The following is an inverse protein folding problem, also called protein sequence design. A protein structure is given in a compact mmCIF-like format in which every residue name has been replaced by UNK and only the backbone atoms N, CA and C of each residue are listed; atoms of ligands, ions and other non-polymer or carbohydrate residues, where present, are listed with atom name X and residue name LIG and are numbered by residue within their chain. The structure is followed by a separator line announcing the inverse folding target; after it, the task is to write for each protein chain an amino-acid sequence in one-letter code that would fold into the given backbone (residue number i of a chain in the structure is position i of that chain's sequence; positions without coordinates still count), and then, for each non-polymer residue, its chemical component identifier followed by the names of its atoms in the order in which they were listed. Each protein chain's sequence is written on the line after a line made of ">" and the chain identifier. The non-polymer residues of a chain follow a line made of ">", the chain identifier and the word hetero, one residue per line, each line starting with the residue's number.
data_IF_144314861769
#
_entry.id   IF_144314861769
#
_cell.length_a   1.000
_cell.length_b   1.000
_cell.length_c   1.000
_cell.angle_alpha   90.00
_cell.angle_beta   90.00
_cell.angle_gamma   90.00
#
_symmetry.space_group_name_H-M   'P 1'
#
loop_
_entity.id
_entity.type
_entity.pdbx_description
1 polymer ?
#
# COMPACT_ATOMS: atom_id res chain seq x y z
N UNK A 1 20.67 -9.53 39.20
CA UNK A 1 20.65 -10.94 38.37
C UNK A 1 20.57 -10.70 37.13
N UNK A 2 21.38 -11.12 36.00
CA UNK A 2 21.15 -10.81 34.56
C UNK A 2 19.93 -12.00 34.59
N UNK A 3 19.20 -11.62 33.03
CA UNK A 3 18.06 -12.38 32.64
C UNK A 3 18.52 -13.59 31.62
N UNK A 4 17.84 -14.55 31.51
CA UNK A 4 18.27 -15.73 30.54
C UNK A 4 18.74 -15.08 29.02
N UNK A 5 18.38 -14.23 28.63
CA UNK A 5 18.66 -13.51 27.45
C UNK A 5 20.33 -12.90 27.39
N UNK A 6 20.54 -12.63 29.11
CA UNK A 6 22.00 -12.32 28.51
C UNK A 6 23.01 -13.72 28.74
N UNK A 7 22.47 -14.37 29.75
CA UNK A 7 23.52 -16.06 29.76
C UNK A 7 23.48 -16.37 28.37
N UNK A 8 22.46 -16.64 27.22
CA UNK A 8 22.78 -16.69 26.19
C UNK A 8 22.99 -15.85 25.23
N UNK A 9 24.14 -14.74 25.34
CA UNK A 9 24.68 -13.93 24.66
C UNK A 9 24.09 -12.73 23.94
N UNK A 10 22.25 -13.42 24.16
CA UNK A 10 21.63 -12.90 23.15
C UNK A 10 20.90 -11.35 23.30
N UNK A 11 21.49 -10.69 24.67
CA UNK A 11 21.05 -9.40 25.53
C UNK A 11 22.51 -9.32 26.24
N UNK A 12 22.64 -7.53 26.12
CA UNK A 12 24.05 -7.42 26.87
C UNK A 12 23.82 -6.89 27.39
N UNK A 13 22.48 -6.73 28.89
CA UNK A 13 22.13 -7.14 29.65
C UNK A 13 22.23 -5.40 30.69
N UNK A 14 21.69 -4.54 29.78
CA UNK A 14 21.44 -3.34 30.44
C UNK A 14 20.86 -3.01 31.60
N UNK A 15 19.87 -3.61 31.78
CA UNK A 15 18.52 -3.97 32.54
C UNK A 15 19.20 -4.53 34.24
N UNK A 16 20.91 -5.47 34.18
CA UNK A 16 21.28 -5.70 35.07
C UNK A 16 22.73 -4.68 35.68
N UNK A 17 22.99 -3.88 34.58
CA UNK A 17 23.89 -3.06 34.65
C UNK A 17 25.22 -3.64 34.03
N UNK A 18 25.51 -4.64 32.93
CA UNK A 18 26.11 -5.02 32.65
C UNK A 18 27.14 -4.41 31.90
N UNK A 19 26.39 -3.50 31.12
CA UNK A 19 27.19 -2.60 30.05
C UNK A 19 26.76 -1.54 30.69
N UNK A 20 27.81 -0.55 30.14
CA UNK A 20 27.17 1.44 30.24
C UNK A 20 26.14 2.23 29.18
N UNK A 21 25.29 3.05 29.68
CA UNK A 21 24.80 3.68 28.59
C UNK A 21 25.20 4.16 27.37
N UNK A 22 26.56 4.47 27.32
CA UNK A 22 27.35 5.17 26.15
C UNK A 22 27.81 3.80 25.95
N UNK A 23 27.91 2.79 26.23
CA UNK A 23 27.98 1.68 25.24
C UNK A 23 27.26 0.90 24.46
N UNK A 24 25.63 1.00 24.96
CA UNK A 24 24.79 0.48 24.39
C UNK A 24 24.42 1.68 23.39
N UNK A 25 24.12 2.73 23.73
CA UNK A 25 24.33 3.76 22.71
C UNK A 25 24.95 3.44 20.90
N UNK A 26 25.93 2.87 21.13
CA UNK A 26 27.28 3.05 20.32
C UNK A 26 27.05 2.05 19.63
N UNK A 27 26.88 0.53 20.38
CA UNK A 27 26.71 -0.76 19.94
C UNK A 27 25.64 -1.35 19.67
N UNK A 28 24.74 -0.54 19.93
CA UNK A 28 22.80 -0.89 19.71
C UNK A 28 21.99 -0.37 19.12
N UNK A 29 22.03 1.63 20.05
CA UNK A 29 21.06 2.32 19.29
C UNK A 29 22.12 2.84 17.81
N UNK A 30 22.81 3.19 18.04
CA UNK A 30 23.66 3.83 16.63
C UNK A 30 23.21 3.08 15.69
N UNK A 31 23.31 1.69 15.15
CA UNK A 31 23.68 0.72 14.45
C UNK A 31 21.98 1.09 13.96
N UNK A 32 21.43 0.52 15.17
CA UNK A 32 19.94 0.57 14.48
C UNK A 32 19.22 1.95 13.85
N UNK A 33 19.89 2.67 14.00
CA UNK A 33 19.15 4.38 13.45
C UNK A 33 19.51 4.41 12.69
N UNK A 34 20.84 3.98 11.88
CA UNK A 34 21.51 3.63 10.26
C UNK A 34 21.04 2.72 9.76
N UNK A 35 20.08 1.49 10.60
CA UNK A 35 19.76 0.64 9.32
C UNK A 35 18.04 1.00 9.07
N UNK A 36 17.59 1.72 10.19
CA UNK A 36 16.64 2.23 9.64
C UNK A 36 15.95 3.71 9.05
N UNK A 37 17.27 4.22 8.63
CA UNK A 37 17.17 5.11 7.91
C UNK A 37 17.80 4.50 6.32
N UNK A 38 18.01 3.12 6.57
CA UNK A 38 18.28 2.57 4.85
C UNK A 38 19.81 2.69 5.04
N UNK A 39 20.70 3.71 5.21
CA UNK A 39 22.12 2.95 5.22
C UNK A 39 22.49 1.78 5.38
N UNK A 40 21.82 0.57 4.77
CA UNK A 40 22.33 -0.86 5.24
C UNK A 40 23.29 -1.17 4.41
N UNK A 41 23.85 -0.72 3.35
CA UNK A 41 25.26 -1.08 2.53
C UNK A 41 26.47 -0.69 3.75
N UNK A 42 26.24 0.39 4.88
CA UNK A 42 27.48 1.21 5.37
C UNK A 42 27.63 0.67 6.54
N UNK A 43 26.37 -0.57 7.14
CA UNK A 43 26.48 -1.59 7.90
C UNK A 43 27.16 -2.69 8.01
N UNK A 44 27.21 -2.94 6.50
CA UNK A 44 27.21 -4.71 5.64
C UNK A 44 28.85 -3.85 5.51
N UNK A 45 29.59 -3.03 5.20
CA UNK A 45 30.94 -2.91 4.69
C UNK A 45 31.84 -2.31 6.23
N UNK A 46 31.32 -2.13 7.42
CA UNK A 46 31.60 -1.57 8.62
C UNK A 46 31.71 -3.54 8.90
N UNK A 47 30.56 -4.32 9.39
CA UNK A 47 30.96 -5.78 9.53
C UNK A 47 32.40 -6.31 8.80
N UNK A 48 31.94 -6.14 7.36
CA UNK A 48 33.04 -7.16 6.55
C UNK A 48 34.56 -6.44 6.83
N UNK A 49 34.75 -5.53 6.98
CA UNK A 49 35.81 -4.56 7.51
C UNK A 49 36.70 -5.51 9.24
N UNK A 50 35.81 -5.30 9.99
CA UNK A 50 35.69 -6.08 10.99
C UNK A 50 36.29 -7.69 11.36
N UNK A 51 35.53 -8.42 10.36
CA UNK A 51 35.54 -9.46 9.54
C UNK A 51 37.38 -9.74 9.53
N UNK A 52 37.58 -8.74 8.01
CA UNK A 52 38.78 -9.12 8.07
C UNK A 52 39.79 -8.56 8.15
N UNK A 53 39.52 -7.63 9.22
CA UNK A 53 40.56 -7.49 10.32
C UNK A 53 41.30 -8.47 11.40
N UNK A 54 39.92 -9.58 11.59
CA UNK A 54 40.31 -10.47 12.39
C UNK A 54 41.00 -11.85 11.81
N UNK A 55 40.52 -12.08 10.36
CA UNK A 55 41.19 -12.65 9.33
C UNK A 55 42.62 -12.55 9.07
N UNK A 56 42.85 -11.39 9.24
CA UNK A 56 44.34 -10.66 8.87
C UNK A 56 45.50 -11.63 10.36
N UNK A 57 44.54 -11.65 11.46
CA UNK A 57 45.12 -11.79 13.15
C UNK A 57 45.01 -13.32 13.02
N UNK A 58 44.86 -14.45 11.74
CA UNK A 58 45.52 -15.68 11.83
C UNK A 58 44.23 -16.26 13.23
N UNK A 59 43.50 -15.49 13.99
CA UNK A 59 42.80 -16.25 15.13
C UNK A 59 41.34 -16.72 14.70
N UNK A 60 40.82 -17.70 14.87
CA UNK A 60 39.58 -18.16 14.78
C UNK A 60 39.16 -18.52 16.07
N UNK A 61 38.26 -16.83 16.30
CA UNK A 61 37.43 -17.11 17.38
C UNK A 61 36.49 -16.95 17.68
N UNK A 62 35.32 -16.76 19.21
CA UNK A 62 33.93 -17.21 18.94
C UNK A 62 33.54 -15.63 18.05
N UNK A 63 34.36 -14.52 18.16
CA UNK A 63 34.13 -13.54 17.90
C UNK A 63 33.61 -13.30 16.29
N UNK A 64 34.92 -13.77 15.55
CA UNK A 64 35.14 -14.45 14.07
C UNK A 64 33.80 -14.81 13.57
N UNK A 65 33.44 -15.94 13.68
CA UNK A 65 31.96 -16.84 14.06
C UNK A 65 31.12 -15.88 14.13
N UNK A 66 30.60 -15.66 15.50
CA UNK A 66 29.78 -14.21 15.16
C UNK A 66 29.28 -13.92 14.47
N UNK A 67 30.32 -12.76 13.91
CA UNK A 67 30.61 -11.65 13.12
C UNK A 67 29.88 -12.50 11.75
N UNK A 68 30.89 -13.52 11.45
CA UNK A 68 30.09 -14.25 10.07
C UNK A 68 28.82 -14.31 9.80
N UNK A 69 28.22 -15.03 11.16
CA UNK A 69 27.11 -15.41 11.32
C UNK A 69 26.04 -14.22 11.60
N UNK A 70 26.53 -12.89 12.21
CA UNK A 70 25.93 -11.62 11.59
C UNK A 70 25.38 -11.16 10.19
N UNK A 71 26.24 -11.29 9.47
CA UNK A 71 26.73 -10.86 8.01
C UNK A 71 25.65 -11.59 7.22
N UNK A 72 26.14 -12.86 7.48
CA UNK A 72 25.64 -14.03 6.73
C UNK A 72 23.58 -13.51 6.75
N UNK A 73 22.99 -13.60 8.28
CA UNK A 73 21.94 -13.30 8.72
C UNK A 73 21.64 -11.92 8.05
N UNK A 74 22.39 -10.76 8.30
CA UNK A 74 22.25 -9.55 7.06
C UNK A 74 22.13 -9.65 5.61
N UNK A 75 22.81 -10.58 5.03
CA UNK A 75 22.64 -10.60 3.69
C UNK A 75 21.74 -11.23 3.21
N UNK A 76 21.23 -12.32 4.10
CA UNK A 76 19.71 -13.35 3.36
C UNK A 76 18.52 -12.09 4.02
N UNK A 77 18.48 -11.28 5.06
CA UNK A 77 17.86 -10.61 5.10
C UNK A 77 17.16 -9.73 4.45
N UNK A 78 18.28 -8.90 3.49
CA UNK A 78 18.45 -7.80 2.30
C UNK A 78 17.97 -8.93 0.82
N UNK A 79 18.59 -10.26 0.53
CA UNK A 79 18.29 -10.83 0.06
C UNK A 79 16.68 -10.84 -0.45
N UNK A 80 15.54 -11.37 0.70
CA UNK A 80 14.42 -11.42 0.82
C UNK A 80 13.97 -9.98 0.89
N UNK A 81 14.84 -9.26 0.73
CA UNK A 81 13.85 -7.35 0.67
C UNK A 81 15.14 -7.00 -0.70
N UNK A 82 14.92 -7.73 -1.36
CA UNK A 82 15.68 -7.29 -3.05
C UNK A 82 14.95 -6.16 -3.62
N UNK A 83 15.95 -5.63 -3.53
CA UNK A 83 15.07 -3.92 -4.48
C UNK A 83 14.78 -4.08 -5.65
N UNK A 84 13.67 -4.83 -5.61
CA UNK A 84 12.86 -5.33 -7.59
C UNK A 84 13.17 -3.58 -7.93
N UNK A 85 13.44 -3.73 -9.41
CA UNK A 85 13.25 -2.77 -9.63
C UNK A 85 11.47 -2.46 -9.50
N UNK A 86 11.39 -0.96 -9.74
CA UNK A 86 9.97 -0.86 -10.24
C UNK A 86 9.36 -1.48 -10.90
N UNK A 87 9.80 -1.41 -12.11
CA UNK A 87 8.62 -2.45 -12.96
C UNK A 87 8.56 -3.79 -12.40
N UNK A 88 9.64 -4.69 -11.81
CA UNK A 88 9.63 -5.85 -11.30
C UNK A 88 8.44 -5.77 -9.81
N UNK A 89 8.88 -4.83 -9.38
CA UNK A 89 7.53 -4.95 -7.98
C UNK A 89 6.34 -4.46 -8.85
N UNK A 90 5.88 -3.51 -9.68
CA UNK A 90 4.57 -3.79 -9.78
C UNK A 90 4.09 -4.99 -10.81
N UNK A 91 5.28 -5.41 -11.36
CA UNK A 91 4.80 -7.16 -11.75
C UNK A 91 4.25 -8.46 -10.74
N UNK A 92 5.00 -8.00 -9.94
CA UNK A 92 5.16 -8.97 -8.69
C UNK A 92 3.38 -8.56 -7.93
N UNK A 93 3.42 -7.20 -7.46
CA UNK A 93 1.95 -6.68 -6.87
C UNK A 93 1.02 -6.99 -7.33
N UNK A 94 0.54 -7.08 -9.17
CA UNK A 94 -0.31 -7.26 -9.57
C UNK A 94 -0.30 -8.96 -9.74
N UNK A 95 0.64 -10.21 -9.17
CA UNK A 95 0.80 -11.59 -9.28
C UNK A 95 0.29 -11.51 -8.40
N UNK A 96 0.67 -10.92 -6.86
CA UNK A 96 -0.02 -11.02 -5.58
C UNK A 96 -1.40 -10.63 -5.15
N UNK A 97 -1.79 -9.17 -6.20
CA UNK A 97 -3.16 -9.14 -6.03
C UNK A 97 -4.02 -10.28 -6.55
N UNK A 98 -3.65 -10.74 -7.73
CA UNK A 98 -4.57 -11.78 -8.46
C UNK A 98 -5.00 -12.80 -7.40
N UNK A 99 -3.48 -13.83 -6.59
CA UNK A 99 -3.63 -15.00 -5.84
C UNK A 99 -5.00 -14.31 -4.71
N UNK A 100 -4.43 -13.21 -3.81
CA UNK A 100 -5.01 -12.96 -2.77
C UNK A 100 -6.83 -12.59 -3.35
N UNK A 101 -6.76 -12.14 -4.27
CA UNK A 101 -8.60 -11.71 -4.68
C UNK A 101 -8.82 -13.23 -5.01
N UNK A 102 -8.57 -13.96 -5.88
CA UNK A 102 -8.60 -15.41 -6.79
C UNK A 102 -9.32 -14.69 -7.57
N UNK A 103 -8.69 -13.99 -8.47
CA UNK A 103 -8.93 -13.45 -9.78
C UNK A 103 -8.86 -14.07 -10.66
N UNK A 104 -9.64 -14.27 -12.38
CA UNK A 104 -9.50 -15.31 -12.83
C UNK A 104 -8.81 -15.21 -13.82
N UNK A 105 -7.92 -14.09 -13.71
CA UNK A 105 -6.53 -14.05 -14.36
C UNK A 105 -5.51 -12.81 -13.91
N UNK A 106 -4.52 -12.19 -13.90
CA UNK A 106 -3.90 -11.43 -13.77
C UNK A 106 -4.39 -10.16 -14.03
N UNK A 107 -4.73 -9.15 -13.23
CA UNK A 107 -5.31 -7.92 -13.94
C UNK A 107 -4.02 -7.21 -14.80
N UNK A 108 -4.46 -6.75 -16.10
CA UNK A 108 -3.63 -5.71 -16.83
C UNK A 108 -4.23 -4.76 -16.70
N UNK A 109 -5.56 -4.33 -16.58
CA UNK A 109 -6.14 -3.17 -16.24
C UNK A 109 -7.12 -3.22 -15.55
N UNK A 110 -7.02 -2.36 -14.18
CA UNK A 110 -7.16 -1.76 -12.57
C UNK A 110 -8.37 -0.48 -12.91
N UNK A 111 -9.08 -0.21 -12.53
CA UNK A 111 -9.78 0.81 -13.00
C UNK A 111 -10.14 1.14 -11.41
N UNK A 112 -9.72 2.45 -10.54
CA UNK A 112 -10.06 2.72 -9.44
C UNK A 112 -11.06 4.33 -9.30
N UNK A 113 -12.07 4.28 -8.54
CA UNK A 113 -13.57 5.22 -8.74
C UNK A 113 -13.47 5.54 -7.75
N UNK A 114 -13.60 7.40 -6.94
CA UNK A 114 -13.52 7.97 -6.54
C UNK A 114 -14.67 8.95 -6.71
N UNK A 115 -15.82 9.62 -5.54
CA UNK A 115 -16.45 10.61 -5.64
C UNK A 115 -15.98 11.63 -4.77
N UNK A 116 -15.69 12.95 -5.50
CA UNK A 116 -15.86 14.20 -4.20
C UNK A 116 -17.06 15.01 -4.20
N UNK A 117 -17.48 15.22 -3.22
CA UNK A 117 -18.33 16.18 -2.75
C UNK A 117 -18.33 17.62 -2.96
N UNK A 118 -18.39 18.44 -3.79
CA UNK A 118 -18.10 20.13 -3.29
C UNK A 118 -19.44 20.46 -2.59
N UNK A 119 -19.09 20.77 -1.40
CA UNK A 119 -20.28 21.56 -0.86
C UNK A 119 -21.32 23.02 -2.08
N UNK A 120 -22.24 22.39 -2.70
CA UNK A 120 -23.03 23.77 -2.73
C UNK A 120 -23.21 23.94 -3.95
N UNK A 121 -22.36 23.32 -5.08
CA UNK A 121 -22.40 23.74 -6.80
C UNK A 121 -21.69 22.88 -7.47
N UNK A 122 -20.82 21.72 -7.58
CA UNK A 122 -21.00 20.68 -8.63
C UNK A 122 -20.09 19.10 -8.05
N UNK A 123 -20.91 18.10 -7.82
CA UNK A 123 -20.18 16.69 -7.53
C UNK A 123 -19.48 16.75 -9.15
N UNK A 124 -18.21 15.61 -8.33
CA UNK A 124 -17.34 14.81 -9.35
C UNK A 124 -16.80 13.96 -8.99
N UNK A 125 -16.96 13.09 -10.16
CA UNK A 125 -16.27 11.35 -10.04
C UNK A 125 -15.12 11.76 -10.97
N UNK A 126 -14.18 10.83 -10.04
CA UNK A 126 -12.95 10.02 -10.66
C UNK A 126 -12.99 8.74 -11.13
N UNK A 127 -12.33 8.67 -12.51
CA UNK A 127 -11.80 7.45 -12.95
C UNK A 127 -10.38 7.62 -13.05
N UNK A 128 -9.24 7.01 -12.74
CA UNK A 128 -8.58 6.43 -13.08
C UNK A 128 -8.39 4.99 -13.23
N UNK A 129 -6.71 4.64 -13.64
CA UNK A 129 -6.51 3.60 -14.50
C UNK A 129 -4.99 3.46 -13.87
N UNK A 130 -4.88 1.83 -13.63
CA UNK A 130 -3.31 1.31 -13.54
C UNK A 130 -3.40 0.15 -15.02
N UNK A 131 -1.95 0.52 -15.30
CA UNK A 131 -2.07 -0.46 -16.36
C UNK A 131 -0.38 -1.34 -16.11
N UNK A 132 -0.89 -2.28 -16.12
CA UNK A 132 0.33 -3.51 -15.32
C UNK A 132 1.02 -3.04 -14.08
N UNK A 133 0.12 -2.43 -13.40
CA UNK A 133 0.24 -2.45 -11.74
C UNK A 133 0.98 -0.38 -12.02
N UNK A 134 0.70 0.18 -12.88
CA UNK A 134 1.39 1.38 -12.68
C UNK A 134 0.40 2.50 -13.49
N UNK A 135 0.39 3.66 -12.63
CA UNK A 135 -0.81 4.52 -13.02
C UNK A 135 -0.63 5.09 -14.76
N UNK A 136 -2.01 5.03 -15.54
CA UNK A 136 -1.55 5.31 -16.77
C UNK A 136 -2.93 6.25 -17.07
N UNK A 137 -2.71 7.37 -16.55
CA UNK A 137 -3.09 9.19 -16.53
C UNK A 137 -3.50 9.63 -18.02
N UNK A 138 -3.23 8.92 -19.12
CA UNK A 138 -3.58 9.06 -20.30
C UNK A 138 -5.40 8.25 -20.52
N UNK A 139 -5.59 7.42 -19.80
CA UNK A 139 -7.08 6.80 -19.68
C UNK A 139 -7.91 7.28 -18.40
N UNK A 140 -7.16 7.83 -17.66
CA UNK A 140 -8.24 8.86 -16.39
C UNK A 140 -9.26 9.50 -17.32
N UNK A 141 -10.70 9.84 -16.34
CA UNK A 141 -11.69 10.40 -16.71
C UNK A 141 -12.35 10.85 -15.23
N UNK A 142 -13.25 12.26 -16.23
CA UNK A 142 -13.10 13.41 -14.40
C UNK A 142 -14.76 12.91 -15.60
N UNK A 143 -15.88 13.11 -14.26
CA UNK A 143 -17.22 12.92 -14.69
C UNK A 143 -18.02 13.90 -13.36
N UNK A 144 -18.58 14.70 -14.60
CA UNK A 144 -19.24 16.08 -14.01
C UNK A 144 -20.73 15.03 -13.92
N UNK A 145 -21.24 15.18 -12.38
CA UNK A 145 -22.59 14.73 -12.17
C UNK A 145 -23.91 15.52 -12.12
N UNK A 146 -24.48 15.35 -12.87
CA UNK A 146 -25.79 15.52 -13.04
C UNK A 146 -26.83 15.41 -11.96
N UNK A 147 -26.76 15.96 -11.37
CA UNK A 147 -27.66 16.29 -9.69
C UNK A 147 -29.34 16.19 -10.30
N UNK A 148 -29.51 15.25 -10.64
CA UNK A 148 -31.51 14.86 -11.00
C UNK A 148 -31.83 15.34 -9.37
N UNK A 149 -33.42 15.37 -9.17
CA UNK A 149 -34.41 15.95 -8.07
C UNK A 149 -34.09 14.79 -7.26
N UNK A 150 -33.12 14.14 -6.95
CA UNK A 150 -33.12 12.63 -5.99
C UNK A 150 -31.91 13.11 -4.89
N UNK A 151 -31.46 12.51 -3.96
CA UNK A 151 -30.81 12.65 -2.79
C UNK A 151 -29.61 12.68 -3.32
N UNK A 152 -28.17 14.11 -3.45
CA UNK A 152 -27.07 13.64 -3.88
C UNK A 152 -26.15 13.20 -2.74
N UNK A 153 -26.67 12.11 -2.50
CA UNK A 153 -25.83 11.08 -2.20
C UNK A 153 -24.28 9.95 -2.94
N UNK A 154 -23.56 10.13 -2.27
CA UNK A 154 -22.40 9.71 -2.97
C UNK A 154 -22.56 8.12 -3.82
N UNK A 155 -23.48 7.06 -3.28
CA UNK A 155 -23.86 5.90 -3.84
C UNK A 155 -24.26 6.41 -4.96
N UNK A 156 -25.56 7.19 -5.18
CA UNK A 156 -26.33 7.49 -6.24
C UNK A 156 -25.80 8.48 -7.53
N UNK A 157 -24.04 8.98 -7.02
CA UNK A 157 -23.59 9.64 -7.96
C UNK A 157 -22.67 8.48 -8.60
N UNK A 158 -22.28 7.90 -7.64
CA UNK A 158 -20.86 6.61 -8.06
C UNK A 158 -21.66 5.49 -9.43
N UNK A 159 -23.27 5.41 -8.81
CA UNK A 159 -24.09 4.58 -9.96
C UNK A 159 -23.78 5.85 -11.33
N UNK A 160 -24.37 6.64 -11.21
CA UNK A 160 -24.70 7.56 -12.50
C UNK A 160 -23.70 7.06 -13.31
N UNK A 161 -21.85 7.15 -12.87
CA UNK A 161 -20.61 7.37 -13.13
C UNK A 161 -20.50 6.21 -13.96
N UNK A 162 -20.82 4.98 -13.50
CA UNK A 162 -20.55 3.36 -13.78
C UNK A 162 -21.49 3.45 -15.35
N UNK A 163 -22.87 3.63 -14.59
CA UNK A 163 -23.80 3.36 -15.85
C UNK A 163 -23.14 4.03 -17.37
N UNK A 164 -22.91 5.60 -16.93
CA UNK A 164 -22.02 6.02 -18.48
C UNK A 164 -20.81 5.31 -18.73
N UNK A 165 -20.17 5.07 -17.56
CA UNK A 165 -18.95 4.26 -17.91
C UNK A 165 -19.08 2.69 -19.08
N UNK A 166 -20.26 2.06 -18.62
CA UNK A 166 -20.26 0.78 -19.47
C UNK A 166 -21.35 1.47 -20.34
N UNK A 167 -22.21 2.46 -21.11
CA UNK A 167 -22.35 2.74 -21.97
C UNK A 167 -21.73 3.26 -22.97
N UNK A 168 -20.12 3.63 -22.56
CA UNK A 168 -19.29 4.19 -23.82
C UNK A 168 -18.55 2.73 -24.08
N UNK A 169 -17.42 2.77 -25.47
CA UNK A 169 -17.06 1.88 -26.10
C UNK A 169 -15.29 2.02 -25.29
N UNK A 170 -15.51 2.09 -24.13
CA UNK A 170 -13.82 1.97 -23.60
C UNK A 170 -13.55 0.72 -23.36
N UNK A 171 -12.06 0.30 -23.34
CA UNK A 171 -11.63 -0.96 -22.84
C UNK A 171 -11.91 -1.41 -21.41
N UNK A 172 -12.61 -2.50 -21.19
CA UNK A 172 -12.82 -3.29 -19.59
C UNK A 172 -12.01 -3.40 -18.89
N UNK A 173 -11.68 -3.03 -18.02
CA UNK A 173 -11.19 -3.58 -17.14
C UNK A 173 -11.22 -4.73 -16.65
N UNK A 174 -10.37 -5.62 -15.77
CA UNK A 174 -10.06 -6.91 -15.11
C UNK A 174 -10.14 -7.00 -13.49
N UNK A 175 -10.35 -5.51 -13.19
CA UNK A 175 -10.53 -5.57 -11.63
C UNK A 175 -11.59 -4.06 -11.32
N UNK A 176 -11.99 -3.52 -10.72
CA UNK A 176 -12.84 -2.39 -10.47
C UNK A 176 -12.64 -2.51 -8.86
N UNK A 177 -11.60 -1.08 -8.54
CA UNK A 177 -11.59 -0.56 -6.85
C UNK A 177 -12.66 0.34 -7.04
N UNK A 178 -13.33 0.79 -5.43
CA UNK A 178 -14.43 1.82 -5.47
C UNK A 178 -13.80 1.96 -4.12
N UNK A 179 -13.65 3.29 -3.72
CA UNK A 179 -13.37 3.77 -3.00
C UNK A 179 -14.67 4.40 -2.20
N UNK A 180 -14.88 3.52 -0.75
CA UNK A 180 -16.01 3.40 -0.29
C UNK A 180 -16.83 1.93 0.21
N UNK A 181 -17.36 2.43 0.90
CA UNK A 181 -17.86 0.80 2.05
C UNK A 181 -19.19 0.06 0.97
N UNK A 182 -19.48 -0.66 1.81
CA UNK A 182 -20.50 -1.88 1.39
C UNK A 182 -21.98 -1.22 0.46
N UNK A 183 -22.41 -0.03 0.51
CA UNK A 183 -23.25 0.51 0.21
C UNK A 183 -22.43 1.42 -1.58
N UNK A 184 -21.76 1.65 -1.62
CA UNK A 184 -21.36 1.65 -2.74
C UNK A 184 -20.82 0.50 -3.61
N UNK A 185 -19.88 -0.10 -3.17
CA UNK A 185 -20.04 -1.58 -3.86
C UNK A 185 -21.07 -2.72 -4.12
N UNK A 186 -22.38 -1.91 -3.60
CA UNK A 186 -23.95 -2.75 -3.91
C UNK A 186 -23.91 -2.17 -4.77
N UNK A 187 -23.93 -0.54 -5.27
CA UNK A 187 -24.09 0.03 -6.06
C UNK A 187 -23.46 -0.11 -7.38
N UNK A 188 -22.26 -0.14 -7.61
CA UNK A 188 -21.43 -0.72 -8.48
C UNK A 188 -21.75 -2.29 -9.06
N UNK A 189 -21.63 -2.73 -7.99
CA UNK A 189 -22.17 -4.30 -8.25
C UNK A 189 -23.54 -4.33 -9.56
N UNK A 190 -24.72 -3.61 -8.69
CA UNK A 190 -26.13 -3.35 -9.89
C UNK A 190 -25.73 -2.67 -11.11
N UNK A 191 -24.69 -1.65 -11.29
CA UNK A 191 -24.62 -1.08 -12.33
C UNK A 191 -23.99 -1.92 -13.41
N UNK A 192 -22.95 -3.23 -12.75
CA UNK A 192 -22.25 -4.07 -13.56
C UNK A 192 -23.43 -5.05 -14.32
N UNK A 193 -24.49 -5.43 -13.33
CA UNK A 193 -25.39 -6.78 -13.54
C UNK A 193 -26.42 -5.90 -14.59
N UNK A 194 -26.52 -4.45 -14.49
CA UNK A 194 -27.22 -3.83 -15.60
C UNK A 194 -26.84 -4.13 -17.16
N UNK A 195 -25.60 -4.15 -16.98
CA UNK A 195 -25.32 -4.32 -18.39
C UNK A 195 -24.88 -5.32 -18.60
N UNK A 196 -24.62 -6.67 -17.61
CA UNK A 196 -24.29 -8.22 -18.04
C UNK A 196 -22.90 -8.41 -17.97
N UNK A 197 -21.89 -7.23 -17.00
CA UNK A 197 -20.61 -7.66 -17.27
C UNK A 197 -19.81 -8.40 -16.46
N UNK A 198 -19.50 -9.47 -16.02
CA UNK A 198 -19.20 -10.02 -15.29
C UNK A 198 -17.55 -9.79 -14.63
N UNK A 199 -17.28 -8.45 -14.04
CA UNK A 199 -16.33 -7.53 -13.71
C UNK A 199 -15.82 -7.85 -12.58
N UNK A 200 -14.73 -8.63 -11.89
CA UNK A 200 -14.39 -8.71 -10.79
C UNK A 200 -14.41 -6.88 -10.37
N UNK A 201 -14.67 -6.72 -8.65
CA UNK A 201 -14.68 -5.67 -8.14
C UNK A 201 -14.98 -5.84 -6.88
N UNK A 202 -14.27 -5.33 -6.19
CA UNK A 202 -14.02 -4.41 -4.58
C UNK A 202 -14.21 -3.27 -4.31
N UNK A 203 -14.53 -3.13 -2.79
CA UNK A 203 -14.60 -1.65 -2.13
C UNK A 203 -13.17 -1.69 -1.22
N UNK A 204 -12.77 -0.88 -1.09
CA UNK A 204 -11.79 -0.44 -0.07
C UNK A 204 -12.40 1.11 1.11
N UNK A 205 -12.39 0.60 2.61
CA UNK A 205 -12.69 1.94 3.53
C UNK A 205 -12.48 1.64 4.95
N UNK A 206 -12.06 2.40 5.60
CA UNK A 206 -11.95 2.66 6.87
C UNK A 206 -12.52 1.76 7.59
N UNK A 207 -12.12 1.09 8.59
CA UNK A 207 -13.05 0.28 9.87
C UNK A 207 -13.74 1.71 10.97
N UNK A 208 -14.69 1.42 11.04
CA UNK A 208 -15.26 2.37 11.92
C UNK A 208 -15.08 1.57 13.68
N UNK A 209 -14.70 2.50 13.98
CA UNK A 209 -14.81 2.61 15.60
C UNK A 209 -13.89 2.66 16.30
N UNK A 210 -12.97 3.08 15.86
CA UNK A 210 -10.95 3.75 16.56
C UNK A 210 -10.95 4.97 15.82
N UNK A 211 -10.42 5.79 16.09
CA UNK A 211 -9.85 7.06 15.93
C UNK A 211 -9.80 7.09 14.20
N UNK A 212 -10.55 7.34 13.46
CA UNK A 212 -10.61 7.35 12.30
C UNK A 212 -9.27 7.54 11.59
N UNK A 213 -7.99 7.97 11.78
CA UNK A 213 -6.89 7.79 11.34
C UNK A 213 -5.82 6.33 11.34
N UNK A 214 -5.96 5.82 12.69
CA UNK A 214 -5.82 4.24 12.81
C UNK A 214 -6.49 3.45 12.30
N UNK A 215 -8.03 3.30 12.37
CA UNK A 215 -8.38 2.06 11.72
C UNK A 215 -7.74 1.42 10.36
N UNK A 216 -7.55 0.01 10.26
CA UNK A 216 -7.21 -1.01 9.15
C UNK A 216 -7.99 -0.39 8.28
N UNK A 217 -7.32 -0.30 6.45
CA UNK A 217 -8.13 -0.76 5.64
C UNK A 217 -9.10 -2.05 5.79
N UNK A 218 -10.08 -1.92 5.19
CA UNK A 218 -11.17 -3.01 4.72
C UNK A 218 -11.25 -3.60 3.46
N UNK A 219 -11.10 -4.80 3.19
CA UNK A 219 -11.93 -5.12 1.72
C UNK A 219 -13.28 -5.37 1.78
N UNK A 220 -14.18 -4.86 1.18
CA UNK A 220 -15.47 -5.49 0.73
C UNK A 220 -15.86 -5.95 -0.75
N UNK A 221 -16.08 -7.87 -0.42
CA UNK A 221 -16.72 -8.16 -1.70
C UNK A 221 -18.08 -8.49 -2.25
N UNK A 222 -18.49 -9.08 -3.25
CA UNK A 222 -20.05 -8.69 -3.56
C UNK A 222 -20.55 -10.06 -2.41
N UNK A 223 -21.48 -9.86 -2.12
CA UNK A 223 -22.45 -11.15 -1.75
C UNK A 223 -21.68 -11.38 -0.78
N UNK A 224 -20.77 -10.93 -0.05
CA UNK A 224 -19.85 -11.15 1.21
C UNK A 224 -20.17 -10.39 2.45
N UNK A 225 -20.77 -10.91 3.64
CA UNK A 225 -20.83 -10.49 4.70
C UNK A 225 -20.21 -9.21 5.46
N UNK A 226 -18.83 -9.95 5.81
CA UNK A 226 -17.51 -9.81 6.24
C UNK A 226 -16.55 -9.78 5.95
N UNK A 227 -16.16 -8.42 6.09
CA UNK A 227 -15.22 -7.50 4.94
C UNK A 227 -13.41 -8.58 5.40
N UNK A 228 -12.68 -8.35 4.25
CA UNK A 228 -11.76 -9.01 4.65
C UNK A 228 -10.18 -8.10 4.94
N UNK A 229 -9.74 -8.20 6.11
CA UNK A 229 -8.13 -7.08 6.46
C UNK A 229 -6.93 -8.08 5.95
N UNK A 230 -6.16 -7.14 4.87
CA UNK A 230 -4.88 -8.04 4.88
C UNK A 230 -3.91 -7.11 5.76
N UNK A 231 -3.22 -7.85 5.70
CA UNK A 231 -1.48 -7.32 6.48
C UNK A 231 -1.68 -6.32 5.86
N UNK A 232 -0.95 -5.47 6.66
CA UNK A 232 0.27 -3.95 6.45
C UNK A 232 1.04 -4.45 5.73
N UNK A 233 1.84 -5.43 5.27
CA UNK A 233 2.97 -5.65 4.45
C UNK A 233 2.40 -6.71 3.20
N UNK A 234 1.07 -6.53 2.96
CA UNK A 234 0.90 -7.34 1.65
C UNK A 234 0.90 -6.31 0.28
N UNK A 235 1.58 -6.70 -0.24
CA UNK A 235 1.53 -6.31 -1.43
C UNK A 235 0.47 -5.72 -2.25
N UNK A 236 -0.49 -6.85 -1.92
CA UNK A 236 -1.77 -6.66 -2.75
C UNK A 236 -2.43 -5.08 -1.92
N UNK A 237 -2.24 -5.69 -0.85
CA UNK A 237 -3.20 -4.02 -0.32
C UNK A 237 -2.13 -2.99 -0.58
N UNK A 238 -1.08 -2.87 -0.52
CA UNK A 238 -0.13 -1.53 -1.42
C UNK A 238 -0.88 -0.79 -2.59
N UNK A 239 -0.76 -1.96 -3.68
CA UNK A 239 -1.69 -1.53 -4.88
C UNK A 239 -2.95 -1.26 -4.74
N UNK A 240 -4.06 -1.67 -4.20
CA UNK A 240 -5.15 -1.41 -3.70
C UNK A 240 -5.11 0.33 -3.30
N UNK A 241 -4.43 0.72 -2.37
CA UNK A 241 -3.95 1.30 -1.51
C UNK A 241 -3.51 2.49 -2.93
N UNK A 242 -2.41 2.67 -3.86
CA UNK A 242 -2.37 3.46 -4.51
C UNK A 242 -3.37 3.81 -5.81
N UNK A 243 -4.23 2.65 -5.96
CA UNK A 243 -5.65 2.71 -6.39
C UNK A 243 -6.17 3.99 -5.76
N UNK A 244 -6.52 3.57 -4.81
CA UNK A 244 -7.51 4.79 -3.92
C UNK A 244 -7.11 5.85 -3.61
N UNK A 245 -5.52 5.85 -3.51
CA UNK A 245 -4.97 7.67 -2.87
C UNK A 245 -5.27 8.38 -4.73
N UNK A 246 -4.56 7.31 -5.37
CA UNK A 246 -4.47 7.94 -6.81
C UNK A 246 -6.05 8.08 -7.49
N UNK A 247 -7.04 7.58 -7.12
CA UNK A 247 -8.17 8.20 -7.71
C UNK A 247 -8.69 9.38 -6.56
N UNK A 248 -8.50 9.67 -5.34
CA UNK A 248 -8.90 10.62 -4.29
C UNK A 248 -7.98 11.94 -4.34
N UNK A 249 -6.15 11.67 -5.36
CA UNK A 249 -5.56 12.93 -5.81
C UNK A 249 -6.25 13.66 -6.80
N UNK A 250 -6.60 12.29 -7.83
CA UNK A 250 -6.93 12.67 -9.15
C UNK A 250 -8.53 14.19 -9.29
N UNK A 251 -8.93 13.18 -8.03
CA UNK A 251 -10.20 14.04 -7.94
C UNK A 251 -9.91 15.70 -7.28
N UNK A 252 -9.60 15.67 -6.05
CA UNK A 252 -8.89 16.25 -5.47
C UNK A 252 -8.44 18.01 -6.88
N UNK A 253 -7.90 17.25 -7.39
CA UNK A 253 -6.60 18.33 -8.73
C UNK A 253 -7.34 18.78 -8.96
N UNK A 254 -8.99 18.20 -9.02
CA UNK A 254 -9.62 19.30 -10.09
C UNK A 254 -10.52 20.51 -8.83
N UNK A 255 -10.68 20.32 -7.53
CA UNK A 255 -11.31 21.59 -7.00
C UNK A 255 -10.39 22.61 -6.73
N UNK A 256 -8.41 22.33 -7.27
CA UNK A 256 -7.99 23.03 -6.90
C UNK A 256 -8.04 24.33 -8.13
N UNK A 257 -8.36 23.36 -9.13
CA UNK A 257 -7.99 24.26 -10.81
C UNK A 257 -9.26 24.95 -10.97
N UNK A 258 -10.32 24.73 -10.15
CA UNK A 258 -12.27 25.17 -9.92
C UNK A 258 -11.54 26.39 -9.66
N UNK A 259 -11.04 26.34 -8.13
CA UNK A 259 -10.58 27.83 -7.58
C UNK A 259 -9.76 28.91 -7.32
N UNK A 260 -8.73 27.92 -8.33
CA UNK A 260 -7.84 28.98 -9.18
C UNK A 260 -8.61 29.77 -10.46
N UNK A 261 -9.07 29.59 -10.55
CA UNK A 261 -9.84 30.45 -12.14
C UNK A 261 -11.12 30.82 -11.43
N UNK A 262 -11.84 30.62 -10.32
CA UNK A 262 -12.78 31.67 -9.96
C UNK A 262 -11.94 32.86 -8.68
N UNK A 263 -11.01 32.64 -8.77
CA UNK A 263 -10.46 33.98 -8.67
C UNK A 263 -9.74 34.90 -9.33
N UNK A 264 -9.93 34.38 -11.14
CA UNK A 264 -9.41 35.25 -12.39
C UNK A 264 -11.00 36.14 -12.79
N UNK A 265 -12.13 35.71 -12.31
CA UNK A 265 -12.88 36.26 -12.81
C UNK A 265 -13.83 36.69 -11.92
#
# INVERSE_FOLDING_TARGET
>A
RACFYYQIGRCLGICAGKITKQEYLKQVIKPLILFLQGKKKMIIKKLEARIKKLELKNRETEELARLKYELKNMNQALASSRILSVHEKYANDVVELAKILALPKIPERIEGYDIANIFGKAAVGSMIVFSRGQPDKSQYRKFKIKIGQGQANDVGMLREILERRFNNNWPLPDLIIVDGGKAQLNAASRALKKYNWQIPIIAIAKGLGLRSAAAPDKLFFPGQVKPLELPLASPALHLIKRVRDEAHRFAIGYHRRLRSKAKFL
#
